data_IF_134529548509
#
_entry.id   IF_134529548509
#
_cell.length_a   1.000
_cell.length_b   1.000
_cell.length_c   1.000
_cell.angle_alpha   90.00
_cell.angle_beta   90.00
_cell.angle_gamma   90.00
#
_symmetry.space_group_name_H-M   'P 1'
#
loop_
_entity.id
_entity.type
_entity.pdbx_description
1 polymer ?
#
# COMPACT_ATOMS: atom_id res chain seq x y z
N UNK A 1 14.05 17.45 4.67
CA UNK A 1 12.85 18.26 4.06
C UNK A 1 11.35 18.28 4.19
N UNK A 2 10.69 19.07 4.73
CA UNK A 2 9.34 18.82 4.85
C UNK A 2 8.30 18.97 4.05
N UNK A 3 8.52 18.76 2.80
CA UNK A 3 8.09 18.89 1.61
C UNK A 3 6.65 19.15 1.72
N UNK A 4 6.57 20.77 2.14
CA UNK A 4 4.70 21.70 2.33
C UNK A 4 4.18 21.15 3.79
N UNK A 5 4.80 19.85 4.31
CA UNK A 5 4.36 19.66 5.82
C UNK A 5 3.88 20.86 6.85
N UNK A 6 3.14 20.93 7.43
CA UNK A 6 3.42 22.42 8.69
C UNK A 6 4.22 21.54 9.86
N UNK A 7 3.76 20.51 9.91
CA UNK A 7 4.33 19.52 11.35
C UNK A 7 5.00 18.35 11.23
N UNK A 8 6.25 17.87 11.88
CA UNK A 8 6.78 16.65 11.24
C UNK A 8 5.59 15.07 11.58
N UNK A 9 5.10 15.77 12.52
CA UNK A 9 3.97 14.52 12.84
C UNK A 9 2.60 14.61 11.90
N UNK A 10 2.51 15.51 11.01
CA UNK A 10 1.52 15.18 9.71
C UNK A 10 2.37 14.58 8.72
N UNK A 11 3.97 14.80 8.29
CA UNK A 11 4.60 14.36 7.13
C UNK A 11 4.63 12.83 7.74
N UNK A 12 4.89 12.35 9.03
CA UNK A 12 5.06 10.97 9.41
C UNK A 12 3.93 10.32 8.79
N UNK A 13 2.78 11.01 9.20
CA UNK A 13 1.27 9.92 9.38
C UNK A 13 1.42 10.18 7.78
N UNK A 14 1.65 10.78 7.01
CA UNK A 14 1.07 10.76 5.53
C UNK A 14 1.89 9.73 4.87
N UNK A 15 3.47 9.67 5.54
CA UNK A 15 4.63 8.70 4.87
C UNK A 15 4.20 7.66 5.42
N UNK A 16 3.59 7.20 7.02
CA UNK A 16 3.77 5.65 6.82
C UNK A 16 1.95 5.51 6.17
N UNK A 17 0.66 6.31 6.39
CA UNK A 17 -0.55 5.60 5.45
C UNK A 17 -0.30 5.40 4.18
N UNK A 18 0.58 6.06 3.24
CA UNK A 18 0.87 6.47 2.14
C UNK A 18 2.07 5.25 1.46
N UNK A 19 2.90 4.73 2.31
CA UNK A 19 3.89 3.51 2.31
C UNK A 19 3.19 2.51 2.60
N UNK A 20 2.36 2.26 3.42
CA UNK A 20 1.77 1.24 3.42
C UNK A 20 0.47 0.82 2.29
N UNK A 21 -0.21 1.26 2.23
CA UNK A 21 -0.78 2.04 0.94
C UNK A 21 -0.41 1.17 -0.65
N UNK A 22 0.81 1.90 -0.88
CA UNK A 22 1.96 2.05 -1.54
C UNK A 22 2.20 0.33 -1.84
N UNK A 23 2.92 -0.21 -0.54
CA UNK A 23 3.44 -1.42 -0.51
C UNK A 23 2.24 -2.55 -0.01
N UNK A 24 1.36 -2.51 -0.37
CA UNK A 24 0.12 -3.11 -0.46
C UNK A 24 -0.16 -3.51 -2.16
N UNK A 25 -0.06 -2.28 -2.46
CA UNK A 25 -0.80 -2.76 -4.08
C UNK A 25 0.74 -2.88 -5.22
N UNK A 26 1.84 -2.51 -4.51
CA UNK A 26 2.97 -2.33 -5.71
C UNK A 26 3.73 -4.03 -5.13
N UNK A 27 3.75 -4.75 -6.49
CA UNK A 27 4.80 -5.91 -5.89
C UNK A 27 6.04 -5.50 -6.07
N UNK A 28 6.97 -5.91 -4.94
CA UNK A 28 8.61 -5.91 -4.88
C UNK A 28 9.19 -6.30 -6.54
N UNK A 29 10.18 -5.63 -6.47
CA UNK A 29 10.90 -5.28 -8.18
C UNK A 29 11.41 -6.97 -8.45
N UNK A 30 11.61 -7.87 -7.38
CA UNK A 30 12.83 -8.78 -7.42
C UNK A 30 11.68 -10.32 -7.87
N UNK A 31 9.95 -9.73 -7.87
CA UNK A 31 9.58 -11.76 -8.26
C UNK A 31 8.56 -10.99 -9.43
N UNK A 32 9.23 -10.79 -10.45
CA UNK A 32 8.64 -10.63 -12.24
C UNK A 32 7.57 -11.43 -12.90
N UNK A 33 7.38 -12.83 -12.68
CA UNK A 33 6.87 -13.27 -13.46
C UNK A 33 4.89 -12.74 -13.40
N UNK A 34 4.49 -13.48 -14.22
CA UNK A 34 3.24 -13.18 -14.30
C UNK A 34 1.71 -13.52 -13.01
N UNK A 35 2.27 -14.91 -13.02
CA UNK A 35 1.67 -15.66 -11.82
C UNK A 35 2.39 -15.10 -10.34
N UNK A 36 3.45 -14.41 -10.16
CA UNK A 36 3.49 -13.84 -8.87
C UNK A 36 2.47 -12.57 -8.64
N UNK A 37 2.89 -11.73 -9.48
CA UNK A 37 2.06 -10.64 -10.28
C UNK A 37 0.25 -10.72 -9.78
N UNK A 38 -0.12 -11.75 -10.23
CA UNK A 38 -1.68 -11.94 -10.78
C UNK A 38 -2.30 -12.42 -8.63
N UNK A 39 -0.84 -13.37 -7.75
CA UNK A 39 -1.61 -13.58 -6.93
C UNK A 39 -1.21 -12.43 -6.38
N UNK A 40 -0.14 -11.90 -5.87
CA UNK A 40 0.06 -10.30 -5.71
C UNK A 40 -1.10 -9.64 -5.23
N UNK A 41 -1.85 -9.11 -6.42
CA UNK A 41 -3.03 -8.31 -6.77
C UNK A 41 -4.32 -8.81 -6.20
N UNK A 42 -4.54 -10.24 -6.41
CA UNK A 42 -5.94 -10.91 -5.57
C UNK A 42 -5.08 -10.77 -3.68
N UNK A 43 -4.72 -11.32 -3.02
CA UNK A 43 -4.03 -10.89 -2.02
C UNK A 43 -3.99 -9.73 -1.63
N UNK A 44 -3.85 -8.59 -2.43
CA UNK A 44 -3.91 -7.08 -1.60
C UNK A 44 -5.28 -6.44 -1.86
N UNK A 45 -6.20 -7.14 -2.85
CA UNK A 45 -7.81 -6.64 -2.92
C UNK A 45 -8.40 -7.17 -1.78
N UNK A 46 -8.33 -8.66 -1.56
CA UNK A 46 -8.64 -9.17 -0.07
C UNK A 46 -8.77 -8.66 1.32
N UNK A 47 -6.91 -8.53 1.06
CA UNK A 47 -6.61 -7.40 2.31
C UNK A 47 -7.57 -5.95 2.20
N UNK A 48 -7.58 -5.53 1.42
CA UNK A 48 -8.03 -4.60 0.96
C UNK A 48 -9.91 -3.86 1.44
N UNK A 49 -10.58 -4.94 0.87
CA UNK A 49 -12.02 -5.59 1.44
C UNK A 49 -12.21 -5.42 2.94
N UNK A 50 -10.63 -6.50 3.49
CA UNK A 50 -11.05 -6.34 4.70
C UNK A 50 -11.26 -5.36 5.58
N UNK A 51 -9.64 -4.59 5.11
CA UNK A 51 -9.95 -2.68 6.28
C UNK A 51 -10.69 -1.87 5.66
N UNK A 52 -11.47 -1.92 4.25
CA UNK A 52 -12.52 -0.91 3.82
C UNK A 52 -14.15 -1.58 4.17
N UNK A 53 -14.02 -2.59 4.87
CA UNK A 53 -15.27 -2.99 5.64
C UNK A 53 -16.03 -3.99 4.28
N UNK A 54 -15.84 -3.87 3.09
CA UNK A 54 -16.29 -4.24 2.05
C UNK A 54 -16.22 -5.56 1.54
N UNK A 55 -16.94 -6.28 2.75
CA UNK A 55 -17.04 -7.53 2.67
C UNK A 55 -18.62 -7.83 1.86
N UNK A 56 -17.83 -8.77 0.45
CA UNK A 56 -19.29 -9.14 -0.58
C UNK A 56 -20.33 -10.20 0.13
#
# INVERSE_FOLDING_TARGET
MMQGFRSAGGLQCFISVFSAVRNLFVPPHQKRSALAIHIHRIRAMAQWNAVAGATV
#
